data_IF_320197907748
#
_entry.id   IF_320197907748
#
_cell.length_a   1.000
_cell.length_b   1.000
_cell.length_c   1.000
_cell.angle_alpha   90.00
_cell.angle_beta   90.00
_cell.angle_gamma   90.00
#
_symmetry.space_group_name_H-M   'P 1'
#
loop_
_entity.id
_entity.type
_entity.pdbx_description
1 polymer ?
#
# COMPACT_ATOMS: atom_id res chain seq x y z
N UNK A 1 48.25 -9.32 24.03
CA UNK A 1 47.80 -8.21 23.36
C UNK A 1 46.37 -9.31 22.38
N UNK A 2 45.06 -9.01 23.60
CA UNK A 2 43.81 -9.48 22.98
C UNK A 2 43.03 -8.38 22.72
N UNK A 3 43.37 -8.48 21.29
CA UNK A 3 42.25 -7.33 20.15
C UNK A 3 40.96 -7.36 20.87
N UNK A 4 40.32 -6.77 21.40
CA UNK A 4 38.56 -6.70 21.51
C UNK A 4 37.80 -5.93 20.47
N UNK A 5 37.71 -7.20 19.51
CA UNK A 5 36.44 -6.93 18.77
C UNK A 5 35.40 -5.71 19.48
N UNK A 6 35.25 -4.52 18.76
CA UNK A 6 34.52 -3.35 19.43
C UNK A 6 33.13 -3.94 19.07
N UNK A 7 32.20 -4.22 19.04
CA UNK A 7 31.13 -4.69 18.99
C UNK A 7 30.14 -3.61 19.01
N UNK A 8 29.53 -3.27 17.74
CA UNK A 8 28.89 -1.98 17.17
C UNK A 8 27.16 -2.54 18.18
N UNK A 9 27.61 -2.31 19.33
CA UNK A 9 26.06 -2.27 19.85
C UNK A 9 25.72 -0.73 20.78
N UNK A 10 24.18 -0.58 20.60
CA UNK A 10 24.27 0.81 21.49
C UNK A 10 24.64 0.35 23.13
N UNK A 11 24.77 1.68 23.99
CA UNK A 11 25.27 1.72 25.24
C UNK A 11 24.21 0.97 25.88
N UNK A 12 24.57 -0.07 26.74
CA UNK A 12 23.68 -0.12 28.26
C UNK A 12 24.28 0.28 29.09
N UNK A 13 22.78 1.10 29.15
CA UNK A 13 21.79 1.72 30.63
C UNK A 13 20.97 1.16 31.74
N UNK A 14 20.84 2.09 32.48
CA UNK A 14 19.92 1.68 33.49
C UNK A 14 18.51 1.89 32.70
N UNK A 15 17.25 1.62 33.89
CA UNK A 15 16.11 1.75 33.36
C UNK A 15 15.67 3.03 33.39
N UNK A 16 16.20 4.12 34.53
CA UNK A 16 15.62 5.50 34.42
C UNK A 16 16.19 5.86 32.76
N UNK A 17 17.85 5.97 32.41
CA UNK A 17 17.89 6.93 31.41
C UNK A 17 17.49 6.24 30.19
N UNK A 18 16.93 4.55 30.56
CA UNK A 18 16.64 3.79 28.77
C UNK A 18 14.84 4.68 28.94
N UNK A 19 13.99 4.97 29.95
CA UNK A 19 13.16 5.71 30.25
C UNK A 19 12.81 6.79 29.55
N UNK A 20 13.95 7.48 29.75
CA UNK A 20 13.93 9.14 29.56
C UNK A 20 14.34 9.59 27.98
N UNK A 21 15.07 8.54 27.65
CA UNK A 21 15.37 8.45 25.80
C UNK A 21 13.88 7.78 25.41
N UNK A 22 13.41 6.62 25.79
CA UNK A 22 12.02 6.55 25.04
C UNK A 22 11.09 7.42 25.17
N UNK A 23 11.01 8.50 26.20
CA UNK A 23 9.93 9.35 26.13
C UNK A 23 10.18 10.63 25.08
N UNK A 24 11.26 10.61 25.45
CA UNK A 24 11.77 11.93 24.07
C UNK A 24 11.91 11.21 23.00
N UNK A 25 11.83 10.08 22.39
CA UNK A 25 11.27 9.68 21.21
C UNK A 25 9.98 9.33 20.81
N UNK A 26 9.50 8.90 21.99
CA UNK A 26 7.79 8.94 21.75
C UNK A 26 7.09 10.33 21.27
N UNK A 27 7.84 11.73 22.05
CA UNK A 27 6.98 12.77 21.78
C UNK A 27 7.31 12.88 20.44
N UNK A 28 8.47 12.75 19.57
CA UNK A 28 8.60 12.74 18.17
C UNK A 28 8.37 12.24 17.57
N UNK A 29 7.82 10.63 17.77
CA UNK A 29 6.99 9.82 16.71
C UNK A 29 5.53 10.19 17.41
N UNK A 30 4.95 10.32 17.94
CA UNK A 30 3.62 10.98 18.06
C UNK A 30 3.53 12.93 17.19
N UNK A 31 4.07 13.09 17.64
CA UNK A 31 4.14 14.51 16.22
C UNK A 31 4.89 13.98 15.07
N UNK A 32 5.56 12.85 14.55
CA UNK A 32 5.30 12.18 12.79
C UNK A 32 3.95 11.61 12.53
N UNK A 33 3.18 11.08 13.83
CA UNK A 33 1.66 10.33 13.75
C UNK A 33 0.88 11.65 13.02
N UNK A 34 0.72 13.02 13.64
CA UNK A 34 -0.12 14.00 13.73
C UNK A 34 0.07 14.58 12.57
N UNK A 35 1.37 15.03 11.94
CA UNK A 35 1.53 15.36 10.77
C UNK A 35 1.12 14.44 9.55
N UNK A 36 1.36 13.08 9.42
CA UNK A 36 1.14 12.34 8.67
C UNK A 36 -0.87 12.12 8.51
N UNK A 37 -1.27 12.01 9.67
CA UNK A 37 -2.71 12.44 9.56
C UNK A 37 -3.06 13.40 9.07
N UNK A 38 -2.33 14.67 8.95
CA UNK A 38 -2.95 16.10 8.09
C UNK A 38 -2.31 16.22 6.81
N UNK A 39 -1.30 15.32 6.91
CA UNK A 39 -1.32 14.88 5.51
C UNK A 39 -1.64 14.16 4.41
N UNK A 40 -2.15 13.05 5.18
CA UNK A 40 -3.68 12.16 4.85
C UNK A 40 -4.92 13.22 4.85
N UNK A 41 -5.05 14.03 5.20
CA UNK A 41 -6.21 14.72 4.92
C UNK A 41 -5.84 15.84 4.41
N UNK A 42 -5.29 16.41 4.24
CA UNK A 42 -4.38 16.93 2.85
C UNK A 42 -4.87 16.58 1.18
N UNK A 43 -4.13 15.48 1.68
CA UNK A 43 -4.73 14.62 0.24
C UNK A 43 -5.88 14.16 -0.45
N UNK A 44 -6.63 14.16 0.73
CA UNK A 44 -7.94 13.80 0.39
C UNK A 44 -8.73 14.49 0.11
N UNK A 45 -8.19 15.96 0.07
CA UNK A 45 -8.44 17.46 0.02
C UNK A 45 -8.21 17.87 -1.61
N UNK A 46 -7.23 16.88 -2.26
CA UNK A 46 -6.60 17.43 -3.25
C UNK A 46 -7.72 17.50 -4.55
N UNK A 47 -7.70 18.48 -5.30
CA UNK A 47 -8.56 18.78 -6.19
C UNK A 47 -8.29 17.57 -7.24
N UNK A 48 -9.92 16.70 -7.94
CA UNK A 48 -9.46 16.06 -8.78
C UNK A 48 -9.23 16.55 -10.12
N UNK A 49 -8.72 15.49 -10.96
CA UNK A 49 -8.80 15.64 -12.52
C UNK A 49 -9.82 14.69 -12.84
N UNK A 50 -10.52 15.19 -14.01
CA UNK A 50 -11.31 14.01 -14.82
C UNK A 50 -10.62 13.32 -15.68
N UNK A 51 -10.63 11.73 -15.79
CA UNK A 51 -10.38 10.97 -16.77
C UNK A 51 -10.72 11.11 -17.90
N UNK A 52 -10.29 11.04 -19.06
CA UNK A 52 -10.69 11.04 -20.29
C UNK A 52 -11.36 10.25 -20.53
N UNK A 53 -12.20 9.17 -21.62
CA UNK A 53 -12.48 8.30 -21.57
C UNK A 53 -11.79 7.28 -21.80
N UNK A 54 -11.61 5.82 -21.44
CA UNK A 54 -10.24 5.42 -21.13
C UNK A 54 -10.79 3.85 -21.07
N UNK A 55 -10.13 3.47 -22.10
CA UNK A 55 -10.41 1.66 -22.33
C UNK A 55 -9.65 0.60 -21.56
N UNK A 56 -9.51 -0.75 -21.27
CA UNK A 56 -8.79 -1.45 -20.80
C UNK A 56 -9.16 -2.59 -21.31
N UNK A 57 -8.27 -3.62 -21.16
CA UNK A 57 -8.67 -4.80 -21.87
C UNK A 57 -8.94 -6.43 -20.97
N UNK A 58 -10.08 -6.01 -20.62
CA UNK A 58 -10.69 -7.46 -19.85
C UNK A 58 -10.55 -8.41 -20.55
N UNK A 59 -11.19 -9.77 -19.36
CA UNK A 59 -11.38 -11.32 -20.42
C UNK A 59 -11.82 -11.19 -21.49
N UNK A 60 -13.16 -10.42 -21.40
CA UNK A 60 -14.16 -10.91 -22.43
C UNK A 60 -14.16 -9.84 -23.57
N UNK A 61 -12.51 -9.09 -23.70
CA UNK A 61 -12.48 -7.99 -24.37
C UNK A 61 -12.76 -6.47 -24.10
N UNK A 62 -12.53 -5.54 -24.68
CA UNK A 62 -12.65 -4.18 -24.59
C UNK A 62 -13.46 -3.40 -23.39
N UNK A 63 -12.46 -3.22 -22.19
CA UNK A 63 -14.27 -2.55 -21.31
C UNK A 63 -13.79 -1.08 -20.77
N UNK A 64 -14.54 -0.14 -20.63
CA UNK A 64 -14.49 1.06 -20.30
C UNK A 64 -14.16 1.10 -18.33
N UNK A 65 -13.66 1.92 -18.40
CA UNK A 65 -12.34 2.18 -17.06
C UNK A 65 -14.07 2.23 -16.20
N UNK A 66 -15.16 3.09 -16.42
CA UNK A 66 -16.39 3.32 -15.95
C UNK A 66 -16.90 1.74 -15.30
N UNK A 67 -16.84 1.02 -16.51
CA UNK A 67 -17.93 -0.63 -16.13
C UNK A 67 -16.93 -1.35 -15.63
N UNK A 68 -15.67 -1.00 -15.17
CA UNK A 68 -14.89 -1.68 -14.33
C UNK A 68 -15.54 -1.38 -12.31
N UNK A 69 -15.97 -0.10 -12.91
CA UNK A 69 -16.58 0.37 -11.14
C UNK A 69 -18.09 -1.21 -11.03
N UNK A 70 -18.51 -1.98 -12.14
CA UNK A 70 -19.92 -2.49 -12.01
C UNK A 70 -20.62 -1.63 -11.31
N UNK A 71 -21.19 -0.57 -10.94
CA UNK A 71 -22.16 0.16 -10.04
C UNK A 71 -21.65 0.85 -8.95
N UNK A 72 -20.55 0.36 -8.19
CA UNK A 72 -19.55 1.20 -6.91
C UNK A 72 -19.34 2.62 -7.59
N UNK A 73 -18.74 3.41 -6.45
CA UNK A 73 -18.65 4.48 -6.61
C UNK A 73 -16.55 4.30 -6.20
N UNK A 74 -16.48 3.73 -5.71
CA UNK A 74 -14.95 3.32 -5.26
C UNK A 74 -14.61 1.73 -6.23
N UNK A 75 -13.25 2.08 -6.79
CA UNK A 75 -12.40 1.15 -6.68
C UNK A 75 -10.71 0.78 -6.07
N UNK A 76 -10.90 -0.48 -5.71
CA UNK A 76 -9.76 -0.78 -4.80
C UNK A 76 -8.85 -1.22 -6.05
N UNK A 77 -7.35 -1.15 -6.37
CA UNK A 77 -6.85 -1.83 -7.85
C UNK A 77 -5.77 -2.03 -6.70
N UNK A 78 -5.62 -3.49 -7.08
CA UNK A 78 -3.94 -3.88 -7.13
C UNK A 78 -3.26 -4.42 -8.27
N UNK A 79 -2.00 -3.84 -8.38
CA UNK A 79 -1.02 -3.89 -9.65
C UNK A 79 -0.53 -5.12 -10.01
N UNK A 80 -0.41 -5.99 -10.55
CA UNK A 80 0.44 -7.30 -11.10
C UNK A 80 1.67 -6.56 -11.26
N UNK A 81 2.31 -7.30 -11.21
CA UNK A 81 4.02 -6.54 -11.92
C UNK A 81 4.02 -7.41 -13.03
N UNK A 82 4.45 -7.02 -14.19
CA UNK A 82 4.71 -7.45 -15.54
C UNK A 82 6.07 -7.02 -16.23
N UNK A 83 6.32 -7.90 -17.10
CA UNK A 83 7.95 -7.92 -18.00
C UNK A 83 7.65 -8.83 -19.20
N UNK A 84 8.15 -7.47 -20.36
CA UNK A 84 8.20 -8.18 -21.62
C UNK A 84 8.46 -9.54 -21.53
N UNK A 85 7.49 -10.27 -22.39
CA UNK A 85 8.27 -12.21 -22.62
C UNK A 85 7.94 -12.83 -21.13
N UNK A 86 7.26 -12.32 -20.40
CA UNK A 86 6.98 -13.07 -19.28
C UNK A 86 6.21 -14.00 -19.79
N UNK A 87 5.59 -15.85 -19.52
CA UNK A 87 4.59 -16.41 -19.83
C UNK A 87 3.64 -16.40 -18.90
N UNK A 88 4.10 -15.89 -17.47
CA UNK A 88 3.07 -15.65 -16.51
C UNK A 88 3.23 -14.52 -15.28
N UNK A 89 2.30 -13.92 -14.75
CA UNK A 89 1.91 -12.74 -14.02
C UNK A 89 3.07 -12.99 -12.35
N UNK A 90 3.37 -12.17 -11.84
CA UNK A 90 4.34 -12.28 -11.26
C UNK A 90 4.21 -12.82 -10.01
N UNK A 91 5.14 -14.09 -9.89
CA UNK A 91 4.66 -15.28 -8.53
C UNK A 91 4.45 -14.39 -7.22
N UNK A 92 4.99 -13.32 -6.63
CA UNK A 92 4.83 -12.93 -5.53
C UNK A 92 3.24 -12.00 -5.70
N UNK A 93 3.51 -11.12 -6.70
CA UNK A 93 1.75 -10.91 -6.87
C UNK A 93 0.53 -12.04 -7.00
N UNK A 94 0.77 -13.03 -7.39
CA UNK A 94 -0.22 -14.26 -7.46
C UNK A 94 -0.64 -14.83 -6.35
N UNK A 95 0.90 -14.95 -5.85
CA UNK A 95 0.88 -15.00 -4.07
C UNK A 95 0.15 -14.75 -3.47
N UNK A 96 0.27 -13.30 -2.99
CA UNK A 96 -0.48 -12.72 -2.30
C UNK A 96 -2.06 -11.91 -2.39
N UNK A 97 -2.17 -12.13 -3.86
CA UNK A 97 -3.68 -11.99 -4.29
C UNK A 97 -4.44 -13.07 -4.27
N UNK A 98 -4.11 -14.01 -4.46
CA UNK A 98 -4.36 -15.65 -4.34
C UNK A 98 -5.25 -15.66 -3.16
N UNK A 99 -4.92 -15.22 -1.67
CA UNK A 99 -5.82 -14.59 -0.32
C UNK A 99 -7.12 -13.95 -0.33
N UNK A 100 -7.29 -13.07 -1.51
CA UNK A 100 -8.75 -12.36 -1.83
C UNK A 100 -9.71 -13.20 -2.52
N UNK A 101 -9.90 -14.21 -1.40
CA UNK A 101 -11.05 -15.09 -1.97
C UNK A 101 -12.28 -14.60 -1.73
N UNK A 102 -12.27 -13.82 -0.49
CA UNK A 102 -13.81 -13.32 -0.47
C UNK A 102 -13.70 -11.92 0.04
N UNK A 103 -14.66 -11.18 -0.69
CA UNK A 103 -15.05 -9.66 -0.89
C UNK A 103 -16.50 -9.41 -0.92
N UNK A 104 -16.95 -9.66 -0.56
CA UNK A 104 -18.18 -9.18 0.27
C UNK A 104 -18.57 -8.13 1.20
N UNK A 105 -17.50 -8.60 1.90
CA UNK A 105 -17.50 -7.16 2.89
C UNK A 105 -17.28 -5.54 2.70
N UNK A 106 -16.37 -6.05 1.27
CA UNK A 106 -16.48 -4.41 0.58
C UNK A 106 -17.79 -3.67 0.32
N UNK A 107 -18.73 -4.68 -0.06
CA UNK A 107 -20.28 -4.25 -0.26
C UNK A 107 -20.46 -2.79 0.79
N UNK A 108 -20.13 -2.86 2.46
CA UNK A 108 -20.29 -2.38 3.09
C UNK A 108 -19.71 -0.69 2.42
N UNK A 109 -18.76 -0.78 1.87
CA UNK A 109 -18.16 0.21 1.76
C UNK A 109 -18.38 1.15 0.31
N UNK A 110 -19.20 0.70 -0.60
CA UNK A 110 -19.71 0.95 -1.93
C UNK A 110 -17.95 0.87 -2.79
N UNK A 111 -17.39 -0.51 -2.66
CA UNK A 111 -16.09 -0.58 -3.40
C UNK A 111 -15.83 -1.68 -4.09
N UNK A 112 -15.46 -2.02 -4.85
CA UNK A 112 -14.57 -3.16 -6.16
C UNK A 112 -13.31 -3.14 -5.64
N UNK A 113 -13.04 -4.80 -5.73
CA UNK A 113 -11.58 -4.82 -5.85
C UNK A 113 -11.07 -5.47 -7.20
N UNK A 114 -10.20 -4.88 -7.65
CA UNK A 114 -9.73 -5.31 -9.21
C UNK A 114 -8.43 -5.78 -9.24
N UNK A 115 -7.95 -6.48 -10.10
CA UNK A 115 -6.53 -6.95 -10.12
C UNK A 115 -6.08 -6.25 -12.08
N UNK A 116 -5.33 -5.56 -12.10
CA UNK A 116 -5.19 -4.83 -13.35
C UNK A 116 -3.38 -5.29 -13.53
N UNK A 117 -2.90 -5.38 -14.67
CA UNK A 117 -1.49 -5.21 -15.09
C UNK A 117 -1.63 -4.80 -16.08
N UNK A 118 0.13 -4.56 -16.67
CA UNK A 118 0.31 -3.80 -17.69
C UNK A 118 0.93 -4.53 -19.18
N UNK A 119 0.77 -5.76 -19.03
CA UNK A 119 0.96 -7.03 -19.93
C UNK A 119 0.22 -7.97 -19.55
N UNK A 120 -0.38 -9.27 -20.81
CA UNK A 120 -0.89 -9.98 -20.94
C UNK A 120 -1.63 -10.89 -20.17
#
# INVERSE_FOLDING_TARGET
>A
MTEQTAHALPPVVDPQAWQAALDELRAREKAATRELDAIAAQRRRLPMVELPDYTLIGPDGPVRLVEVFDGRSQLIVYHHMWSDGAEWQCGGCTGLTSQYVRLGFLDNYDARFVIVTNGP
#
